data_IF_498025718947
#
_entry.id   IF_498025718947
#
_cell.length_a   1.000
_cell.length_b   1.000
_cell.length_c   1.000
_cell.angle_alpha   90.00
_cell.angle_beta   90.00
_cell.angle_gamma   90.00
#
_symmetry.space_group_name_H-M   'P 1'
#
loop_
_entity.id
_entity.type
_entity.pdbx_description
1 polymer ?
#
# COMPACT_ATOMS: atom_id res chain seq x y z
N UNK A 1 -6.01 72.45 -19.82
CA UNK A 1 -6.18 71.63 -18.62
C UNK A 1 -5.72 70.04 -18.36
N UNK A 2 -4.61 69.97 -17.88
CA UNK A 2 -3.55 68.87 -17.74
C UNK A 2 -4.04 68.26 -16.51
N UNK A 3 -4.41 67.36 -16.08
CA UNK A 3 -4.66 66.11 -15.13
C UNK A 3 -3.51 65.11 -14.46
N UNK A 4 -2.99 65.29 -13.91
CA UNK A 4 -2.36 64.29 -13.86
C UNK A 4 -2.60 63.48 -12.42
N UNK A 5 -2.93 62.09 -12.68
CA UNK A 5 -3.26 61.03 -12.18
C UNK A 5 -1.62 60.26 -11.40
N UNK A 6 -1.98 59.92 -9.95
CA UNK A 6 -0.41 59.66 -9.70
C UNK A 6 -1.06 58.46 -8.75
N UNK A 7 -0.19 57.34 -9.54
CA UNK A 7 -0.47 56.03 -9.32
C UNK A 7 0.32 55.37 -7.48
N UNK A 8 -0.49 55.51 -7.00
CA UNK A 8 0.48 54.37 -5.39
C UNK A 8 0.64 52.78 -5.69
N UNK A 9 1.56 52.40 -5.20
CA UNK A 9 1.91 50.89 -5.39
C UNK A 9 1.86 50.73 -3.75
N UNK A 10 0.71 49.25 -3.82
CA UNK A 10 0.13 48.87 -2.57
C UNK A 10 1.58 47.79 -2.61
N UNK A 11 2.10 47.94 -1.26
CA UNK A 11 2.74 46.36 -1.15
C UNK A 11 2.15 45.79 0.02
N UNK A 12 1.42 44.81 -0.52
CA UNK A 12 0.96 43.33 0.34
C UNK A 12 1.88 42.87 1.14
N UNK A 13 2.29 42.85 2.38
CA UNK A 13 2.81 42.11 3.19
C UNK A 13 2.56 40.69 3.12
N UNK A 14 3.50 40.25 2.32
CA UNK A 14 2.92 38.16 3.12
C UNK A 14 3.47 38.20 4.59
N UNK A 15 2.47 37.40 4.92
CA UNK A 15 2.32 36.82 6.27
C UNK A 15 2.69 35.69 6.64
N UNK A 16 3.69 35.19 7.08
CA UNK A 16 4.57 33.81 6.77
C UNK A 16 3.18 33.03 8.56
N UNK A 17 2.84 32.09 7.96
CA UNK A 17 1.53 31.68 8.82
C UNK A 17 2.77 30.35 9.19
N UNK A 18 3.27 30.53 10.77
CA UNK A 18 4.20 29.48 10.77
C UNK A 18 3.03 27.96 11.55
N UNK A 19 3.33 26.84 11.06
CA UNK A 19 2.65 26.15 11.55
C UNK A 19 3.22 25.71 12.27
N UNK A 20 2.15 25.59 13.27
CA UNK A 20 2.20 24.97 14.84
C UNK A 20 2.04 23.53 14.34
N UNK A 21 3.27 22.20 14.41
CA UNK A 21 3.05 21.33 14.18
C UNK A 21 2.88 20.48 15.50
N UNK A 22 2.00 20.62 15.81
CA UNK A 22 0.95 19.97 17.09
C UNK A 22 1.21 18.55 16.16
N UNK A 23 1.08 17.70 17.56
CA UNK A 23 0.78 16.38 16.84
C UNK A 23 -0.35 16.36 16.52
N UNK A 24 -0.52 15.29 15.67
CA UNK A 24 -1.65 14.85 14.47
C UNK A 24 -2.52 14.46 15.17
N UNK A 25 -3.98 14.53 15.42
CA UNK A 25 -4.50 13.70 16.20
C UNK A 25 -5.11 13.08 15.14
N UNK A 26 -5.22 11.43 16.04
CA UNK A 26 -5.84 10.04 14.85
C UNK A 26 -7.01 10.47 14.59
N UNK A 27 -7.65 10.73 12.97
CA UNK A 27 -8.62 11.07 12.69
C UNK A 27 -9.49 10.26 12.61
N UNK A 28 -10.66 9.75 12.81
CA UNK A 28 -11.60 8.55 12.81
C UNK A 28 -12.71 9.19 11.86
N UNK A 29 -13.15 8.50 10.93
CA UNK A 29 -14.07 8.25 10.07
C UNK A 29 -15.40 7.06 9.97
N UNK A 30 -16.28 7.09 9.90
CA UNK A 30 -17.41 6.41 9.56
C UNK A 30 -17.27 5.18 8.46
N UNK A 31 -17.81 3.91 8.43
CA UNK A 31 -17.36 3.12 7.05
C UNK A 31 -18.69 3.64 6.17
N UNK A 32 -19.71 3.55 6.81
CA UNK A 32 -21.14 3.85 5.73
C UNK A 32 -21.02 5.01 5.32
N UNK A 33 -20.27 6.21 5.94
CA UNK A 33 -20.41 7.27 5.05
C UNK A 33 -19.43 7.52 4.28
N UNK A 34 -18.21 6.58 4.63
CA UNK A 34 -17.28 6.68 3.21
C UNK A 34 -17.80 6.03 2.35
N UNK A 35 -18.11 5.29 2.19
CA UNK A 35 -19.59 4.48 1.03
C UNK A 35 -20.09 5.45 0.63
N UNK A 36 -21.42 5.81 1.42
CA UNK A 36 -22.41 6.71 0.89
C UNK A 36 -21.80 7.93 0.25
N UNK A 37 -20.88 8.99 0.62
CA UNK A 37 -19.98 9.96 0.43
C UNK A 37 -19.36 9.61 -0.84
N UNK A 38 -18.81 8.45 -1.47
CA UNK A 38 -17.41 7.90 -2.15
C UNK A 38 -16.50 8.95 -1.66
N UNK A 39 -16.27 9.10 -0.44
CA UNK A 39 -15.07 9.59 0.67
C UNK A 39 -13.93 9.15 0.02
N UNK A 40 -13.09 9.81 0.89
CA UNK A 40 -11.71 9.67 0.84
C UNK A 40 -10.90 10.25 1.29
N UNK A 41 -9.34 9.73 2.35
CA UNK A 41 -8.86 10.79 2.99
C UNK A 41 -7.24 10.20 3.12
N UNK A 42 -6.41 11.19 3.64
CA UNK A 42 -5.07 11.08 3.64
C UNK A 42 -4.36 10.10 4.88
N UNK A 43 -3.43 9.45 5.06
CA UNK A 43 -2.76 9.31 6.04
C UNK A 43 -1.30 9.14 5.44
N UNK A 44 -0.42 10.19 5.69
CA UNK A 44 1.12 10.24 5.26
C UNK A 44 0.67 10.79 4.12
N UNK A 45 1.52 10.00 3.25
CA UNK A 45 1.39 10.15 1.43
C UNK A 45 0.40 8.86 0.96
N UNK A 46 -0.58 8.58 1.58
CA UNK A 46 -1.50 7.61 1.08
C UNK A 46 -2.48 8.13 0.89
N UNK A 47 -3.68 8.19 -0.26
CA UNK A 47 -4.52 7.98 0.00
C UNK A 47 -5.22 6.88 -0.23
N UNK A 48 -6.53 6.68 1.01
CA UNK A 48 -7.73 5.73 1.09
C UNK A 48 -9.01 6.46 0.24
N UNK A 49 -9.52 5.41 -0.59
CA UNK A 49 -10.80 5.39 -1.49
C UNK A 49 -10.91 4.66 -1.77
N UNK A 50 -12.82 4.70 -2.58
CA UNK A 50 -13.49 3.37 -3.05
C UNK A 50 -13.61 2.30 -1.77
N UNK A 51 -14.05 3.04 -0.93
CA UNK A 51 -14.71 1.72 0.32
C UNK A 51 -15.80 1.47 -0.37
N UNK A 52 -15.92 0.06 0.38
CA UNK A 52 -17.15 -1.35 0.29
C UNK A 52 -17.50 -2.03 1.02
N UNK A 53 -18.77 -2.28 1.46
CA UNK A 53 -18.71 -3.34 2.60
C UNK A 53 -20.01 -4.39 2.27
N UNK A 54 -19.83 -5.65 2.45
CA UNK A 54 -20.77 -6.65 2.46
C UNK A 54 -20.84 -7.29 3.72
N UNK A 55 -21.67 -7.31 4.44
CA UNK A 55 -21.81 -8.04 5.83
C UNK A 55 -23.14 -9.23 5.49
N UNK A 56 -22.77 -10.57 5.84
CA UNK A 56 -23.41 -11.69 6.10
C UNK A 56 -23.53 -12.38 7.10
N UNK A 57 -24.30 -13.41 7.46
CA UNK A 57 -24.35 -13.55 8.96
C UNK A 57 -25.37 -15.39 8.68
N UNK A 58 -24.54 -16.14 9.69
CA UNK A 58 -25.49 -17.52 9.99
C UNK A 58 -26.05 -17.49 11.27
N UNK A 59 -27.40 -18.02 11.77
CA UNK A 59 -28.01 -18.71 10.70
C UNK A 59 -28.50 -17.26 10.11
N UNK A 60 -29.43 -17.19 8.79
CA UNK A 60 -29.41 -16.46 7.40
C UNK A 60 -30.19 -14.80 8.01
N UNK A 61 -30.83 -15.38 8.89
CA UNK A 61 -31.50 -14.06 9.72
C UNK A 61 -30.82 -13.43 10.64
N UNK A 62 -30.36 -12.53 10.45
CA UNK A 62 -28.71 -11.70 11.45
C UNK A 62 -29.72 -11.24 12.58
N UNK A 63 -29.79 -11.66 14.00
CA UNK A 63 -30.16 -11.14 15.16
C UNK A 63 -28.62 -9.99 15.47
N UNK A 64 -29.21 -8.75 16.21
CA UNK A 64 -28.52 -8.27 16.66
C UNK A 64 -27.77 -8.03 17.81
N UNK A 65 -28.19 -9.37 18.58
CA UNK A 65 -28.34 -9.73 20.22
C UNK A 65 -26.43 -10.58 20.12
N UNK A 66 -26.84 -10.89 19.04
CA UNK A 66 -26.04 -12.26 18.87
C UNK A 66 -24.97 -12.01 18.16
N UNK A 67 -24.85 -10.99 16.86
CA UNK A 67 -23.99 -11.44 15.60
C UNK A 67 -23.75 -9.59 15.67
N UNK A 68 -22.90 -8.91 14.86
CA UNK A 68 -22.27 -7.84 14.86
C UNK A 68 -20.91 -7.55 14.30
N UNK A 69 -20.52 -6.83 13.02
CA UNK A 69 -21.56 -5.78 12.84
C UNK A 69 -22.39 -6.24 11.71
N UNK A 70 -24.01 -5.27 11.79
CA UNK A 70 -25.28 -5.81 10.56
C UNK A 70 -25.00 -4.57 10.22
N UNK A 71 -24.72 -2.94 10.06
CA UNK A 71 -24.58 -2.42 9.08
C UNK A 71 -22.73 -1.96 9.21
N UNK A 72 -22.58 -1.19 7.90
CA UNK A 72 -21.37 -0.45 7.54
C UNK A 72 -21.16 0.76 8.76
N UNK A 73 -22.08 1.11 9.14
CA UNK A 73 -22.32 2.43 9.63
C UNK A 73 -22.17 2.13 11.51
N UNK A 74 -21.85 0.95 11.88
CA UNK A 74 -21.18 0.48 13.03
C UNK A 74 -19.68 0.97 13.20
N UNK A 75 -19.03 0.52 11.86
CA UNK A 75 -17.49 0.16 11.58
C UNK A 75 -16.50 1.55 11.64
N UNK A 76 -16.14 1.86 12.71
CA UNK A 76 -15.10 3.08 12.49
C UNK A 76 -13.71 3.03 11.47
N UNK A 77 -13.37 3.81 10.70
CA UNK A 77 -11.62 3.84 10.15
C UNK A 77 -10.84 4.81 10.88
N UNK A 78 -10.31 4.49 11.28
CA UNK A 78 -9.18 5.34 12.43
C UNK A 78 -7.72 5.19 11.64
N UNK A 79 -7.07 6.87 11.52
CA UNK A 79 -6.49 6.72 11.08
C UNK A 79 -4.56 6.01 11.58
N UNK A 80 -3.65 5.27 11.21
CA UNK A 80 -2.33 5.11 12.05
C UNK A 80 -1.62 5.79 11.41
N UNK A 81 -1.12 7.34 11.65
CA UNK A 81 0.02 8.21 10.96
C UNK A 81 1.08 7.59 12.53
N UNK A 82 1.04 6.92 13.46
CA UNK A 82 2.70 6.41 14.06
C UNK A 82 3.31 5.27 13.66
N UNK A 83 4.49 5.09 13.31
CA UNK A 83 5.62 4.17 12.72
C UNK A 83 5.18 3.76 11.24
N UNK A 84 4.41 3.41 10.95
CA UNK A 84 3.79 2.91 9.72
C UNK A 84 2.33 3.33 9.02
N UNK A 85 2.51 4.02 8.13
CA UNK A 85 0.80 4.61 7.62
C UNK A 85 -0.07 3.53 7.63
N UNK A 86 -1.14 3.79 8.35
CA UNK A 86 -2.20 2.62 7.75
C UNK A 86 -3.62 3.48 8.44
N UNK A 87 -4.34 1.92 8.15
CA UNK A 87 -5.96 2.45 8.83
C UNK A 87 -6.27 1.24 9.85
N UNK A 88 -7.13 1.85 10.46
CA UNK A 88 -7.97 0.96 11.49
C UNK A 88 -9.43 0.44 11.31
N UNK A 89 -9.62 -0.79 10.98
CA UNK A 89 -11.33 -0.69 11.49
C UNK A 89 -11.35 -0.94 12.71
N UNK A 90 -12.45 -0.44 13.21
CA UNK A 90 -13.15 -0.97 14.95
C UNK A 90 -14.49 -0.87 14.67
N UNK A 91 -15.03 -1.82 15.34
CA UNK A 91 -16.34 -2.22 15.57
C UNK A 91 -16.68 -3.09 16.14
N UNK A 92 -18.29 -3.21 16.57
CA UNK A 92 -18.75 -4.12 17.48
C UNK A 92 -18.28 -5.83 16.41
N UNK A 93 -17.35 -6.58 15.94
CA UNK A 93 -17.38 -7.74 15.49
C UNK A 93 -17.77 -8.74 16.50
N UNK A 94 -18.84 -9.65 16.76
CA UNK A 94 -18.90 -10.74 17.15
C UNK A 94 -19.85 -11.55 17.12
N UNK A 95 -19.72 -12.85 17.27
CA UNK A 95 -20.46 -13.84 16.97
C UNK A 95 -20.68 -14.74 18.45
N UNK A 96 -21.91 -14.64 18.88
CA UNK A 96 -22.33 -15.47 20.10
C UNK A 96 -22.75 -17.25 19.21
N UNK A 97 -22.41 -17.79 20.47
CA UNK A 97 -22.70 -19.28 20.21
C UNK A 97 -23.97 -19.90 19.35
N UNK A 98 -23.39 -20.41 18.34
CA UNK A 98 -24.53 -21.23 17.00
C UNK A 98 -24.32 -19.76 16.18
N UNK A 99 -23.92 -18.98 16.01
CA UNK A 99 -23.80 -17.74 15.26
C UNK A 99 -22.36 -17.48 14.38
N UNK A 100 -22.45 -17.07 13.23
CA UNK A 100 -21.45 -17.11 12.57
C UNK A 100 -22.02 -15.49 11.69
N UNK A 101 -20.60 -14.35 11.65
CA UNK A 101 -20.75 -13.20 10.99
C UNK A 101 -19.28 -13.87 9.89
N UNK A 102 -19.83 -13.01 8.77
CA UNK A 102 -19.01 -12.99 7.16
C UNK A 102 -19.17 -11.14 7.06
N UNK A 103 -17.95 -10.33 7.09
CA UNK A 103 -17.64 -8.76 6.65
C UNK A 103 -16.69 -9.56 5.50
N UNK A 104 -17.15 -8.96 4.32
CA UNK A 104 -16.21 -8.34 3.40
C UNK A 104 -16.10 -7.41 3.64
N UNK A 105 -14.77 -6.15 3.76
CA UNK A 105 -14.59 -4.97 3.65
C UNK A 105 -13.25 -4.56 2.20
N UNK A 106 -13.64 -3.66 1.32
CA UNK A 106 -12.81 -3.10 0.72
C UNK A 106 -12.86 -1.68 0.54
N UNK A 107 -11.39 -1.32 -0.17
CA UNK A 107 -11.12 -0.15 -0.37
C UNK A 107 -9.39 -0.19 -1.66
N UNK A 108 -9.65 0.97 -1.78
CA UNK A 108 -8.45 1.10 -2.76
C UNK A 108 -7.29 2.04 -1.59
N UNK A 109 -6.32 1.84 -2.00
CA UNK A 109 -4.88 2.87 -1.40
C UNK A 109 -3.70 3.05 -2.41
N UNK A 110 -3.50 4.21 -2.36
CA UNK A 110 -2.51 4.96 -3.90
C UNK A 110 -1.62 5.49 -2.82
N UNK A 111 -0.29 5.34 -3.44
CA UNK A 111 1.12 6.17 -3.14
C UNK A 111 1.11 7.44 -3.84
N UNK A 112 0.93 8.44 -2.83
CA UNK A 112 0.61 9.90 -3.88
C UNK A 112 2.43 10.64 -3.65
N UNK A 113 3.37 10.12 -3.20
CA UNK A 113 5.02 10.20 -4.00
C UNK A 113 5.20 9.74 -5.27
N UNK A 114 5.57 10.65 -6.06
CA UNK A 114 5.73 10.03 -7.95
C UNK A 114 7.04 9.23 -7.01
N UNK A 115 7.89 8.99 -6.14
CA UNK A 115 9.11 8.43 -6.37
C UNK A 115 8.96 6.76 -5.35
N UNK A 116 8.14 6.49 -4.45
CA UNK A 116 7.48 5.83 -3.34
C UNK A 116 6.68 4.92 -4.20
N UNK A 117 6.15 3.33 -4.22
CA UNK A 117 5.48 2.75 -4.55
C UNK A 117 5.33 1.66 -3.22
N UNK A 118 3.70 1.26 -3.15
CA UNK A 118 3.91 -0.14 -2.36
C UNK A 118 4.39 -1.15 -2.14
N UNK A 119 5.49 -1.60 -1.42
CA UNK A 119 5.58 -2.60 -1.25
C UNK A 119 5.40 -3.92 -0.44
N UNK A 120 4.75 -3.69 0.34
CA UNK A 120 3.56 -4.93 1.36
C UNK A 120 2.70 -4.24 2.24
N UNK A 121 2.40 -5.33 2.85
CA UNK A 121 1.24 -4.89 3.69
C UNK A 121 1.35 -5.50 4.90
N UNK A 122 0.62 -5.09 5.79
CA UNK A 122 0.99 -5.69 7.68
C UNK A 122 -0.80 -5.90 8.28
N UNK A 123 -1.23 -6.99 8.56
CA UNK A 123 -1.89 -7.10 8.77
C UNK A 123 -2.09 -7.57 10.42
N UNK A 124 -3.10 -7.27 11.35
CA UNK A 124 -2.49 -7.27 12.89
C UNK A 124 -3.88 -7.07 13.31
N UNK A 125 -4.68 -7.89 13.93
CA UNK A 125 -6.33 -8.42 15.14
C UNK A 125 -5.86 -8.56 16.09
N UNK A 126 -6.97 -8.42 17.28
CA UNK A 126 -7.07 -8.66 18.63
C UNK A 126 -8.24 -9.44 18.45
N UNK A 127 -8.43 -10.99 17.58
CA UNK A 127 -9.68 -11.79 17.48
C UNK A 127 -9.29 -12.79 18.65
N UNK A 128 -10.34 -12.90 19.32
CA UNK A 128 -10.64 -13.58 20.74
C UNK A 128 -11.62 -14.62 20.40
N UNK A 129 -11.70 -15.84 20.66
CA UNK A 129 -11.93 -17.03 21.10
C UNK A 129 -12.62 -16.94 22.80
N UNK A 130 -13.83 -17.35 23.57
CA UNK A 130 -14.17 -16.70 24.68
C UNK A 130 -15.52 -18.11 25.02
N UNK A 131 -15.02 -19.06 25.59
CA UNK A 131 -13.80 -19.39 26.42
C UNK A 131 -12.57 -20.06 25.01
N UNK A 132 -11.68 -19.74 25.80
CA UNK A 132 -10.50 -20.29 24.85
C UNK A 132 -10.65 -21.73 24.69
N UNK A 133 -9.65 -21.99 23.44
CA UNK A 133 -9.69 -23.84 22.85
C UNK A 133 -9.40 -24.61 24.45
N UNK A 134 -10.17 -25.68 24.00
CA UNK A 134 -10.77 -26.50 23.02
C UNK A 134 -11.82 -26.27 23.74
N UNK A 135 -12.71 -25.41 24.68
CA UNK A 135 -13.70 -24.68 24.76
C UNK A 135 -14.32 -23.83 23.94
N UNK A 136 -15.83 -23.93 23.72
CA UNK A 136 -16.78 -23.40 22.85
C UNK A 136 -16.59 -23.31 21.57
N UNK A 137 -15.80 -24.14 21.00
CA UNK A 137 -15.19 -24.23 19.36
C UNK A 137 -15.57 -22.66 18.61
N UNK A 138 -15.17 -21.67 19.27
CA UNK A 138 -15.20 -20.47 18.36
C UNK A 138 -13.99 -20.02 17.63
N UNK A 139 -13.87 -18.98 16.85
CA UNK A 139 -12.92 -18.80 15.70
C UNK A 139 -12.93 -17.77 15.38
N UNK A 140 -12.22 -17.14 14.98
CA UNK A 140 -11.70 -15.56 14.39
C UNK A 140 -10.96 -15.45 12.88
N UNK A 141 -10.95 -15.58 12.04
CA UNK A 141 -9.96 -15.19 11.01
C UNK A 141 -10.08 -13.83 9.92
N UNK A 142 -8.82 -13.41 9.85
CA UNK A 142 -9.15 -12.18 8.59
C UNK A 142 -8.36 -12.68 7.51
N UNK A 143 -8.28 -12.45 6.23
CA UNK A 143 -8.03 -12.97 5.14
C UNK A 143 -8.01 -11.50 4.14
N UNK A 144 -7.32 -11.27 3.94
CA UNK A 144 -6.53 -9.84 3.04
C UNK A 144 -5.81 -10.43 2.03
N UNK A 145 -6.66 -9.64 0.72
CA UNK A 145 -6.17 -10.17 -0.75
C UNK A 145 -6.00 -8.42 -1.46
N UNK A 146 -4.96 -8.52 -1.83
CA UNK A 146 -4.55 -7.22 -2.71
C UNK A 146 -4.49 -7.42 -4.04
N UNK A 147 -5.09 -6.73 -4.86
CA UNK A 147 -5.23 -6.32 -6.38
C UNK A 147 -4.33 -5.62 -7.05
N UNK A 148 -3.96 -5.61 -8.25
CA UNK A 148 -3.63 -4.16 -8.59
C UNK A 148 -4.53 -3.91 -9.47
N UNK A 149 -4.37 -2.80 -10.65
CA UNK A 149 -4.99 -1.63 -10.96
C UNK A 149 -5.78 -2.75 -12.59
N UNK A 150 -5.58 -4.14 -12.79
CA UNK A 150 -5.39 -5.14 -13.22
C UNK A 150 -6.61 -5.85 -13.14
N UNK A 151 -7.19 -5.84 -11.64
CA UNK A 151 -7.36 -6.85 -10.59
C UNK A 151 -6.32 -8.30 -10.83
N UNK A 152 -5.08 -8.37 -11.02
CA UNK A 152 -4.46 -9.23 -10.57
C UNK A 152 -4.47 -9.49 -9.07
N UNK A 153 -4.23 -10.46 -8.60
CA UNK A 153 -3.88 -10.52 -6.98
C UNK A 153 -2.57 -10.53 -6.95
N UNK A 154 -1.70 -9.89 -6.19
CA UNK A 154 -0.26 -9.53 -6.19
C UNK A 154 0.27 -9.84 -4.71
N UNK A 155 -0.90 -10.33 -3.67
CA UNK A 155 -1.14 -10.42 -2.36
C UNK A 155 -1.57 -11.20 -1.73
N UNK A 156 -1.35 -11.71 -0.69
CA UNK A 156 -2.32 -12.27 0.02
C UNK A 156 -1.70 -12.74 1.79
N UNK A 157 -2.68 -12.82 2.66
CA UNK A 157 -2.03 -12.78 4.12
C UNK A 157 -3.44 -13.18 4.87
N UNK A 158 -3.42 -13.65 5.81
CA UNK A 158 -3.79 -13.77 6.86
C UNK A 158 -3.77 -13.43 8.93
N UNK A 159 -4.57 -13.52 9.14
CA UNK A 159 -4.22 -13.57 10.65
C UNK A 159 -5.64 -14.67 11.05
N UNK A 160 -5.60 -15.18 12.09
CA UNK A 160 -6.19 -16.11 12.54
C UNK A 160 -6.20 -16.71 14.29
N UNK A 161 -7.87 -16.70 15.08
CA UNK A 161 -7.73 -17.02 15.79
C UNK A 161 -9.15 -18.23 16.81
N UNK A 162 -8.58 -19.52 16.87
CA UNK A 162 -7.47 -20.21 17.16
C UNK A 162 -6.58 -21.13 15.76
N UNK A 163 -5.71 -21.17 15.51
CA UNK A 163 -4.32 -21.19 16.44
C UNK A 163 -4.01 -19.73 16.46
N UNK A 164 -3.36 -18.89 17.66
CA UNK A 164 -3.05 -17.83 17.39
C UNK A 164 -2.17 -17.30 16.75
N UNK A 165 -2.96 -16.76 15.38
CA UNK A 165 -2.03 -16.03 14.42
C UNK A 165 -2.66 -14.48 14.39
N UNK A 166 -1.43 -13.55 15.52
CA UNK A 166 -2.60 -12.16 15.67
C UNK A 166 -1.66 -11.15 14.81
N UNK A 167 -0.73 -11.29 14.37
CA UNK A 167 -0.36 -10.58 13.43
C UNK A 167 0.33 -11.00 11.84
N UNK A 168 0.71 -10.78 10.63
CA UNK A 168 1.03 -11.10 9.93
C UNK A 168 1.64 -9.97 8.59
N UNK A 169 2.34 -10.28 7.82
CA UNK A 169 2.75 -9.45 6.44
C UNK A 169 3.25 -10.18 5.70
N UNK A 170 2.97 -9.44 4.60
CA UNK A 170 3.46 -10.28 3.34
C UNK A 170 4.17 -8.96 1.78
N UNK A 171 5.01 -9.38 1.51
CA UNK A 171 5.76 -8.56 0.26
C UNK A 171 4.73 -8.58 -0.86
N UNK A 172 4.41 -7.64 -1.84
CA UNK A 172 3.49 -7.78 -2.89
C UNK A 172 4.58 -8.22 -4.01
N UNK A 173 4.10 -9.05 -4.90
CA UNK A 173 4.56 -9.28 -6.18
C UNK A 173 5.36 -8.43 -6.91
N UNK A 174 4.96 -7.34 -6.98
CA UNK A 174 5.74 -5.91 -7.39
C UNK A 174 5.32 -4.79 -6.73
N UNK A 175 6.16 -3.82 -6.69
CA UNK A 175 5.91 -2.51 -6.39
C UNK A 175 4.40 -2.04 -7.10
N UNK A 176 3.59 -1.24 -6.66
CA UNK A 176 2.56 -0.74 -7.15
C UNK A 176 2.39 0.76 -6.69
N UNK A 177 1.64 1.27 -7.31
CA UNK A 177 1.28 2.59 -6.94
C UNK A 177 -0.04 3.15 -6.46
N UNK A 178 -0.92 2.27 -7.26
CA UNK A 178 -2.20 1.82 -6.20
C UNK A 178 -2.66 0.19 -6.72
N UNK A 179 -3.39 0.33 -5.11
CA UNK A 179 -3.62 -1.08 -5.00
C UNK A 179 -5.32 -1.28 -4.38
N UNK A 180 -5.73 -2.25 -5.29
CA UNK A 180 -7.17 -2.65 -4.12
C UNK A 180 -7.34 -3.67 -2.90
N UNK A 181 -7.62 -3.29 -2.10
CA UNK A 181 -7.44 -4.29 -0.74
C UNK A 181 -8.88 -4.55 -0.51
N UNK A 182 -9.04 -5.72 -0.09
CA UNK A 182 -10.37 -6.68 -0.10
C UNK A 182 -9.90 -7.53 1.72
N UNK A 183 -10.79 -7.19 2.32
CA UNK A 183 -10.54 -8.40 4.03
C UNK A 183 -11.67 -8.97 3.84
N UNK A 184 -11.46 -10.24 3.82
CA UNK A 184 -12.54 -11.07 4.42
C UNK A 184 -12.64 -11.39 5.98
N UNK A 185 -13.43 -10.91 6.68
CA UNK A 185 -13.90 -11.48 8.00
C UNK A 185 -14.49 -12.17 8.58
N UNK A 186 -14.02 -13.47 9.52
CA UNK A 186 -15.02 -14.39 9.53
C UNK A 186 -15.05 -14.21 11.09
N UNK A 187 -16.27 -14.52 11.81
CA UNK A 187 -16.33 -14.97 13.42
C UNK A 187 -17.62 -15.76 13.42
N UNK A 188 -17.13 -16.39 13.95
CA UNK A 188 -17.92 -18.12 14.21
C UNK A 188 -17.70 -18.37 15.92
N UNK A 189 -19.34 -18.41 15.95
CA UNK A 189 -19.29 -18.16 17.86
C UNK A 189 -19.19 -19.85 18.00
N UNK A 190 -19.35 -20.88 17.49
CA UNK A 190 -18.97 -22.15 17.23
C UNK A 190 -19.63 -22.98 18.49
N UNK A 191 -20.36 -23.64 19.00
CA UNK A 191 -21.39 -24.15 20.06
C UNK A 191 -21.93 -23.97 20.96
N UNK A 192 -20.88 -23.05 21.92
CA UNK A 192 -21.25 -22.56 23.21
C UNK A 192 -20.27 -21.74 23.47
N UNK A 193 -19.23 -21.02 22.50
CA UNK A 193 -18.43 -19.49 22.33
C UNK A 193 -19.07 -18.65 22.04
N UNK A 194 -18.16 -17.41 21.88
CA UNK A 194 -18.14 -16.06 21.45
C UNK A 194 -16.97 -15.81 20.68
N UNK A 195 -17.22 -15.43 19.42
CA UNK A 195 -15.80 -15.01 18.81
C UNK A 195 -15.88 -13.59 19.18
N UNK A 196 -14.92 -12.67 19.09
CA UNK A 196 -14.96 -11.18 19.06
C UNK A 196 -13.72 -10.75 18.46
N UNK A 197 -13.67 -9.46 17.48
CA UNK A 197 -12.61 -8.86 17.08
C UNK A 197 -12.96 -7.30 17.59
N UNK A 198 -11.94 -6.55 18.34
CA UNK A 198 -12.33 -5.21 18.59
C UNK A 198 -11.50 -4.51 17.24
N UNK A 199 -10.58 -4.55 17.23
CA UNK A 199 -9.70 -3.99 16.09
C UNK A 199 -9.07 -4.92 14.79
N UNK A 200 -9.25 -4.49 13.67
CA UNK A 200 -7.75 -4.71 12.95
C UNK A 200 -7.09 -3.77 12.44
N UNK A 201 -5.82 -4.12 12.31
CA UNK A 201 -4.88 -3.00 12.03
C UNK A 201 -4.62 -3.26 10.48
N UNK A 202 -4.28 -2.04 9.76
CA UNK A 202 -3.61 -2.27 8.23
C UNK A 202 -2.92 -1.39 8.58
N UNK A 203 -1.38 -1.39 7.82
CA UNK A 203 -0.34 -0.75 7.61
C UNK A 203 0.47 -1.15 6.89
N UNK A 204 0.94 -0.26 5.24
CA UNK A 204 1.43 0.02 4.37
C UNK A 204 2.77 0.25 4.59
N UNK A 205 4.07 -0.33 3.53
CA UNK A 205 5.19 0.25 3.53
C UNK A 205 5.31 0.51 1.94
N UNK A 206 5.93 1.04 1.84
CA UNK A 206 6.88 1.27 0.85
C UNK A 206 8.10 1.30 0.10
N UNK A 207 8.42 1.31 -0.76
CA UNK A 207 9.85 1.19 -1.90
C UNK A 207 9.69 2.54 -2.46
N UNK A 208 11.72 2.69 -2.84
CA UNK A 208 11.36 3.55 -4.02
C UNK A 208 11.52 2.85 -5.04
N UNK A 209 10.64 3.46 -6.14
CA UNK A 209 10.90 3.45 -7.27
C UNK A 209 11.83 3.90 -8.40
N UNK A 210 13.28 2.78 -8.67
CA UNK A 210 14.03 3.21 -9.42
C UNK A 210 13.46 3.95 -10.35
N UNK A 211 14.30 5.42 -10.40
CA UNK A 211 14.13 6.37 -11.43
C UNK A 211 14.66 5.91 -12.92
N UNK A 212 13.66 5.88 -14.12
CA UNK A 212 13.73 6.26 -15.21
C UNK A 212 15.31 6.34 -15.91
N UNK A 213 15.72 7.68 -15.51
CA UNK A 213 17.17 7.43 -15.64
C UNK A 213 18.13 7.18 -15.36
N UNK A 214 18.33 6.44 -13.91
CA UNK A 214 19.10 5.53 -13.25
C UNK A 214 19.36 4.34 -14.38
N UNK A 215 18.22 3.86 -14.68
CA UNK A 215 18.66 2.46 -15.75
C UNK A 215 18.53 3.38 -17.01
N UNK A 216 18.83 4.42 -17.53
CA UNK A 216 18.90 4.84 -19.41
C UNK A 216 20.26 5.32 -18.68
N UNK A 217 20.52 5.77 -17.64
CA UNK A 217 22.50 5.98 -17.81
C UNK A 217 23.43 4.92 -17.47
N UNK A 218 22.71 3.85 -17.01
CA UNK A 218 23.42 3.12 -16.63
C UNK A 218 23.76 2.01 -18.33
N UNK A 219 22.39 1.95 -19.11
CA UNK A 219 22.59 1.49 -20.47
C UNK A 219 23.45 2.13 -21.29
N UNK A 220 23.72 3.72 -21.15
CA UNK A 220 24.14 4.23 -21.97
C UNK A 220 25.75 4.72 -21.67
N UNK A 221 26.26 4.27 -20.48
CA UNK A 221 27.71 4.02 -20.18
C UNK A 221 27.67 3.11 -20.24
N UNK A 222 26.93 2.27 -20.23
CA UNK A 222 27.42 0.47 -20.94
C UNK A 222 28.09 0.63 -22.30
N UNK A 223 27.12 1.29 -23.13
CA UNK A 223 27.04 1.59 -24.60
C UNK A 223 28.11 2.33 -25.16
N UNK A 224 28.65 3.11 -24.43
CA UNK A 224 29.73 4.45 -24.46
C UNK A 224 30.79 3.38 -24.43
N UNK A 225 30.92 2.71 -23.52
CA UNK A 225 31.94 2.03 -22.99
C UNK A 225 32.68 1.27 -24.10
N UNK A 226 31.47 0.12 -24.54
CA UNK A 226 31.77 -0.36 -25.45
C UNK A 226 32.42 0.16 -26.50
N UNK A 227 31.91 1.14 -27.70
CA UNK A 227 31.88 1.77 -28.34
C UNK A 227 33.35 2.32 -28.40
N UNK A 228 34.06 2.96 -27.32
CA UNK A 228 35.58 3.34 -27.54
C UNK A 228 36.51 1.99 -27.33
N UNK A 229 36.49 0.98 -26.68
CA UNK A 229 37.08 -0.15 -26.84
C UNK A 229 37.14 -0.91 -28.23
N UNK A 230 35.88 -0.76 -29.09
CA UNK A 230 36.02 -1.38 -30.44
C UNK A 230 36.56 -0.38 -31.14
N UNK A 231 36.64 0.93 -31.17
CA UNK A 231 37.04 1.98 -32.16
C UNK A 231 38.84 1.70 -32.09
N UNK A 232 39.31 1.46 -30.51
CA UNK A 232 40.94 1.22 -30.53
C UNK A 232 41.37 -0.09 -31.00
N UNK A 233 40.79 -0.97 -31.12
CA UNK A 233 40.94 -2.60 -31.31
C UNK A 233 40.92 -2.12 -33.40
N UNK A 234 40.17 -1.69 -33.50
CA UNK A 234 40.36 -1.30 -35.24
C UNK A 234 41.53 -0.81 -35.31
N UNK A 235 41.42 0.56 -34.49
CA UNK A 235 43.47 0.98 -35.02
C UNK A 235 44.19 0.31 -34.75
N UNK A 236 44.29 -0.45 -33.39
CA UNK A 236 45.64 -1.39 -33.67
C UNK A 236 45.75 -2.31 -34.86
N UNK A 237 44.35 -2.54 -35.12
CA UNK A 237 44.52 -3.73 -36.03
C UNK A 237 45.20 -3.39 -37.58
N UNK A 238 44.58 -1.54 -37.64
CA UNK A 238 45.02 -1.45 -38.92
C UNK A 238 46.62 -0.94 -38.90
N UNK A 239 47.13 -0.62 -37.89
CA UNK A 239 48.17 -0.44 -37.71
C UNK A 239 49.14 -1.54 -37.65
N UNK A 240 49.03 -2.56 -37.26
CA UNK A 240 49.40 -3.89 -37.85
C UNK A 240 49.63 -4.56 -39.10
N UNK A 241 48.40 -4.24 -39.81
CA UNK A 241 48.43 -4.13 -41.46
C UNK A 241 49.35 -3.37 -42.07
N UNK A 242 49.60 -2.43 -42.02
CA UNK A 242 50.18 -1.44 -42.70
C UNK A 242 51.82 -1.32 -42.27
N UNK A 243 52.25 -1.84 -40.25
CA UNK A 243 53.36 -1.95 -40.41
C UNK A 243 54.30 -3.64 -40.80
N UNK A 244 53.06 -4.86 -41.36
CA UNK A 244 53.36 -5.85 -42.06
C UNK A 244 54.28 -5.26 -43.44
N UNK A 245 53.63 -4.67 -44.13
CA UNK A 245 53.97 -4.30 -45.95
C UNK A 245 55.14 -3.27 -45.57
N UNK A 246 55.49 -2.59 -45.23
CA UNK A 246 57.03 -1.76 -44.91
C UNK A 246 57.90 -2.74 -44.81
N UNK A 247 57.77 -4.13 -44.54
CA UNK A 247 59.21 -4.86 -43.80
C UNK A 247 59.64 -5.84 -45.61
N UNK A 248 58.72 -5.99 -46.30
CA UNK A 248 59.17 -7.22 -47.30
C UNK A 248 59.58 -6.22 -48.95
N UNK A 249 60.32 -4.73 -48.87
CA UNK A 249 60.88 -4.34 -49.85
C UNK A 249 62.14 -4.36 -50.08
N UNK A 250 63.03 -4.83 -48.76
CA UNK A 250 64.70 -4.75 -48.92
C UNK A 250 65.33 -6.35 -48.86
N UNK A 251 64.46 -7.16 -50.04
CA UNK A 251 65.63 -8.14 -50.41
C UNK A 251 65.31 -8.49 -51.43
N UNK A 252 65.46 -7.72 -52.86
CA UNK A 252 66.77 -8.44 -54.06
C UNK A 252 67.74 -7.58 -54.67
N UNK A 253 68.81 -8.18 -54.61
CA UNK A 253 70.07 -7.82 -55.30
C UNK A 253 70.69 -8.37 -55.15
N UNK A 254 71.27 -9.20 -54.88
CA UNK A 254 73.03 -9.84 -54.94
C UNK A 254 72.70 -11.06 -55.66
#
# INVERSE_FOLDING_TARGET
MIRNFALGIVCTGVTLLGVVTGPVAAATFNLGNLIDSNGSFTVGDKLFSDFTATIGCQPAVCNPAFVGPLDPDSISVTTLDTGLEGIRFSGPFFADANNAIDVVIGYSVEALDPNMAISDIHLAFNGQPIPPPPIGNSRTSVVETVFDVDNNIIGQTFVSNPPPILDNAIDLDKPVKKAKVVKDIQLKGGTTGLATISFIDQRISQTKVPEPGTVGSLVLFGLCGMGLILKRQREQSVNLRLGAVSKDNHKVFS
#
